data_IF_111257710135
#
_entry.id   IF_111257710135
#
_cell.length_a   1.000
_cell.length_b   1.000
_cell.length_c   1.000
_cell.angle_alpha   90.00
_cell.angle_beta   90.00
_cell.angle_gamma   90.00
#
_symmetry.space_group_name_H-M   'P 1'
#
loop_
_entity.id
_entity.type
_entity.pdbx_description
1 polymer ?
#
# COMPACT_ATOMS: atom_id res chain seq x y z
N UNK A 1 24.83 40.95 -16.89
CA UNK A 1 23.70 40.41 -16.66
C UNK A 1 24.11 39.35 -15.69
N UNK A 2 23.69 39.14 -14.58
CA UNK A 2 24.23 38.12 -14.09
C UNK A 2 22.80 36.93 -13.49
N UNK A 3 23.20 35.62 -13.64
CA UNK A 3 22.66 34.76 -13.42
C UNK A 3 21.25 34.82 -11.82
N UNK A 4 19.88 34.03 -12.16
CA UNK A 4 19.34 34.27 -11.34
C UNK A 4 19.42 33.26 -10.81
N UNK A 5 19.24 33.54 -9.33
CA UNK A 5 20.15 31.94 -8.16
C UNK A 5 18.28 31.40 -8.31
N UNK A 6 18.04 30.12 -8.39
CA UNK A 6 17.32 29.26 -8.14
C UNK A 6 16.37 29.48 -6.74
N UNK A 7 15.48 30.17 -6.71
CA UNK A 7 14.73 30.33 -5.57
C UNK A 7 13.89 28.92 -4.80
N UNK A 8 14.06 28.83 -3.57
CA UNK A 8 14.03 27.81 -2.50
C UNK A 8 13.10 27.68 -2.31
N UNK A 9 12.13 26.79 -2.77
CA UNK A 9 10.19 26.55 -2.27
C UNK A 9 10.41 26.34 -0.56
N UNK A 10 9.40 27.06 -0.19
CA UNK A 10 9.56 26.67 1.21
C UNK A 10 9.41 25.61 1.40
N UNK A 11 10.22 24.87 2.11
CA UNK A 11 9.59 23.30 2.55
C UNK A 11 8.41 23.63 4.01
N UNK A 12 7.44 23.43 3.34
CA UNK A 12 5.94 22.95 4.10
C UNK A 12 5.76 21.90 4.79
N UNK A 13 5.47 22.18 5.95
CA UNK A 13 5.70 21.18 6.99
C UNK A 13 4.71 20.32 6.36
N UNK A 14 4.99 18.66 5.94
CA UNK A 14 3.87 17.72 6.05
C UNK A 14 4.30 16.22 6.97
N UNK A 15 4.77 17.12 7.96
CA UNK A 15 5.24 16.29 8.95
C UNK A 15 3.99 15.95 10.09
N UNK A 16 2.96 16.87 9.50
CA UNK A 16 1.44 16.38 10.58
C UNK A 16 0.72 15.76 10.66
N UNK A 17 0.62 14.89 9.63
CA UNK A 17 -0.88 13.85 9.42
C UNK A 17 -0.22 12.44 9.81
N UNK A 18 0.93 12.25 9.43
CA UNK A 18 1.31 10.76 10.37
C UNK A 18 1.91 10.72 11.81
N UNK A 19 1.61 11.59 12.50
CA UNK A 19 2.26 12.18 14.02
C UNK A 19 0.92 11.86 14.79
N UNK A 20 -0.28 12.01 14.15
CA UNK A 20 -1.06 12.02 15.48
C UNK A 20 -1.78 11.15 16.14
N UNK A 21 -1.36 9.91 15.37
CA UNK A 21 -2.19 8.73 16.02
C UNK A 21 -1.27 8.15 16.90
N UNK A 22 -0.28 8.48 17.54
CA UNK A 22 0.78 7.88 18.49
C UNK A 22 0.96 8.28 19.88
N UNK A 23 -0.26 9.50 19.73
CA UNK A 23 -0.36 10.41 21.53
C UNK A 23 -1.09 9.91 22.29
N UNK A 24 -2.19 8.96 22.09
CA UNK A 24 -3.05 8.89 22.95
C UNK A 24 -3.27 7.72 23.54
N UNK A 25 -2.28 7.02 23.48
CA UNK A 25 -2.31 5.87 24.62
C UNK A 25 -1.86 5.64 25.65
N UNK A 26 -1.14 6.99 26.24
CA UNK A 26 -0.14 6.98 27.50
C UNK A 26 -1.32 7.72 28.53
N UNK A 27 -2.45 7.38 29.07
CA UNK A 27 -2.89 7.60 30.77
C UNK A 27 -3.47 6.38 30.72
N UNK A 28 -3.61 6.10 31.72
CA UNK A 28 -4.06 4.69 32.46
C UNK A 28 -3.20 3.34 32.46
N UNK A 29 -2.32 3.09 33.62
CA UNK A 29 -1.91 1.59 33.93
C UNK A 29 -1.03 3.10 35.52
N UNK A 30 -1.72 2.69 36.40
CA UNK A 30 -1.59 2.39 38.10
C UNK A 30 -0.04 1.82 38.32
N UNK A 31 0.38 2.44 39.63
CA UNK A 31 1.80 1.83 39.84
C UNK A 31 1.43 0.76 40.17
N UNK A 32 2.06 -0.90 40.18
CA UNK A 32 2.80 -1.53 41.23
C UNK A 32 4.16 -2.02 41.15
N UNK A 33 4.78 -1.61 42.61
CA UNK A 33 5.87 -1.74 42.56
C UNK A 33 5.95 -2.71 43.57
N UNK A 34 7.00 -3.69 43.41
CA UNK A 34 7.07 -4.53 43.72
C UNK A 34 8.77 -5.28 43.68
N UNK A 35 9.41 -4.92 44.87
CA UNK A 35 10.90 -5.25 45.19
C UNK A 35 11.35 -6.71 45.01
N UNK A 36 12.14 -6.67 44.28
CA UNK A 36 12.95 -8.37 44.27
C UNK A 36 14.63 -8.02 44.70
N UNK A 37 15.47 -8.21 45.19
CA UNK A 37 16.87 -8.76 45.28
C UNK A 37 17.82 -9.11 44.82
N UNK A 38 18.96 -8.82 44.17
CA UNK A 38 20.26 -9.53 43.91
C UNK A 38 20.30 -10.95 44.48
N UNK A 39 20.68 -11.74 43.62
CA UNK A 39 22.07 -12.72 44.22
C UNK A 39 22.91 -13.15 42.61
N UNK A 40 23.94 -12.59 42.33
CA UNK A 40 24.80 -13.03 41.49
C UNK A 40 25.31 -14.52 42.01
N UNK A 41 26.20 -15.00 40.76
CA UNK A 41 27.46 -15.94 40.39
C UNK A 41 27.81 -15.93 39.05
N UNK A 42 29.17 -15.63 39.31
CA UNK A 42 30.17 -15.78 38.02
C UNK A 42 30.39 -17.73 38.20
N UNK A 43 30.51 -17.98 36.87
CA UNK A 43 31.66 -18.27 36.58
C UNK A 43 32.06 -18.66 35.05
N UNK A 44 33.62 -18.07 35.13
CA UNK A 44 34.05 -18.44 33.22
C UNK A 44 34.43 -20.00 33.08
N UNK A 45 35.44 -20.06 32.41
CA UNK A 45 35.38 -21.14 30.80
C UNK A 45 35.79 -22.15 30.82
N UNK A 46 35.28 -22.87 29.88
CA UNK A 46 36.53 -24.20 29.43
C UNK A 46 36.65 -23.72 28.07
N UNK A 47 38.19 -24.38 27.19
CA UNK A 47 38.09 -24.48 25.88
C UNK A 47 38.46 -25.54 25.60
N UNK A 48 38.72 -25.74 24.22
CA UNK A 48 39.39 -26.87 23.39
C UNK A 48 38.03 -28.13 22.68
N UNK A 49 38.52 -28.84 21.95
CA UNK A 49 39.73 -29.27 20.97
C UNK A 49 39.54 -28.91 19.82
N UNK A 50 40.06 -29.07 18.89
CA UNK A 50 40.64 -29.03 16.99
C UNK A 50 39.96 -30.60 17.04
N UNK A 51 39.13 -31.08 15.86
CA UNK A 51 39.37 -32.30 15.34
C UNK A 51 39.31 -32.06 14.14
N UNK A 52 39.97 -32.72 12.81
CA UNK A 52 40.55 -32.78 11.36
C UNK A 52 39.73 -33.10 10.48
N UNK A 53 39.60 -32.96 9.33
CA UNK A 53 39.15 -33.13 7.87
C UNK A 53 39.88 -35.04 7.87
N UNK A 54 39.23 -35.58 6.93
CA UNK A 54 39.67 -35.96 5.53
C UNK A 54 39.14 -35.50 4.36
N UNK A 55 39.23 -35.10 2.90
CA UNK A 55 39.52 -34.88 2.25
C UNK A 55 39.29 -36.27 1.25
N UNK A 56 37.95 -36.10 0.51
CA UNK A 56 37.64 -37.31 -0.90
C UNK A 56 37.13 -36.06 -1.64
N UNK A 57 38.23 -36.64 -2.57
CA UNK A 57 38.31 -36.65 -4.46
C UNK A 57 37.30 -36.20 -5.18
N UNK A 58 37.22 -36.06 -6.13
CA UNK A 58 35.58 -35.90 -7.05
C UNK A 58 35.51 -36.59 -8.10
N UNK A 59 34.82 -37.58 -7.90
CA UNK A 59 34.36 -38.43 -9.05
C UNK A 59 33.51 -37.88 -10.66
N UNK A 60 34.57 -37.84 -11.50
CA UNK A 60 33.78 -37.30 -12.91
C UNK A 60 32.16 -38.16 -13.55
N UNK A 61 31.52 -37.26 -14.20
CA UNK A 61 30.62 -37.95 -14.74
C UNK A 61 30.21 -38.65 -15.84
N UNK A 62 29.32 -39.83 -16.07
CA UNK A 62 29.24 -40.90 -17.12
C UNK A 62 28.39 -39.35 -18.15
N UNK A 63 29.14 -39.96 -19.77
CA UNK A 63 28.30 -39.52 -20.99
C UNK A 63 27.19 -39.97 -21.47
N UNK A 64 25.94 -39.00 -21.76
CA UNK A 64 24.69 -39.83 -21.86
C UNK A 64 24.86 -40.23 -23.20
N UNK A 65 24.35 -41.67 -23.59
CA UNK A 65 24.19 -42.57 -24.78
C UNK A 65 22.71 -41.97 -25.31
N UNK A 66 23.08 -40.99 -26.93
CA UNK A 66 22.07 -41.09 -27.72
C UNK A 66 21.25 -42.60 -28.06
N UNK A 67 19.55 -42.15 -27.97
CA UNK A 67 18.77 -43.36 -28.21
C UNK A 67 17.74 -42.34 -28.64
N UNK A 68 17.26 -42.84 -30.25
CA UNK A 68 16.27 -42.50 -31.05
C UNK A 68 14.41 -41.97 -30.12
N UNK A 69 13.91 -40.89 -31.08
CA UNK A 69 13.15 -40.41 -30.86
C UNK A 69 11.78 -41.35 -31.34
N UNK A 70 10.45 -41.12 -30.97
CA UNK A 70 9.40 -41.37 -31.73
C UNK A 70 8.78 -40.35 -31.92
N UNK A 71 8.40 -39.86 -32.69
CA UNK A 71 7.37 -38.59 -33.48
C UNK A 71 5.89 -39.31 -32.57
N UNK A 72 5.37 -38.04 -31.69
CA UNK A 72 4.22 -38.52 -31.80
C UNK A 72 3.95 -36.65 -32.28
N UNK A 73 2.35 -37.36 -32.79
CA UNK A 73 1.63 -36.48 -33.45
C UNK A 73 0.54 -35.49 -32.74
N UNK A 74 0.50 -34.43 -33.70
CA UNK A 74 0.07 -33.18 -32.91
C UNK A 74 -1.45 -33.24 -31.54
N UNK A 75 -1.20 -32.67 -30.91
CA UNK A 75 -1.99 -32.29 -29.66
C UNK A 75 -2.65 -31.11 -30.00
N UNK A 76 -3.76 -30.84 -30.10
CA UNK A 76 -4.47 -29.29 -30.69
C UNK A 76 -4.04 -28.44 -29.75
N UNK A 77 -3.85 -27.67 -30.11
CA UNK A 77 -3.55 -26.25 -29.40
C UNK A 77 -4.91 -25.35 -29.13
N UNK A 78 -4.91 -25.36 -27.55
CA UNK A 78 -5.97 -25.22 -27.02
C UNK A 78 -5.66 -23.54 -27.02
N UNK A 79 -6.65 -22.86 -27.90
CA UNK A 79 -6.01 -21.63 -27.69
C UNK A 79 -6.76 -20.94 -26.44
N UNK A 80 -6.29 -19.81 -25.71
CA UNK A 80 -6.45 -19.13 -24.49
C UNK A 80 -8.19 -18.67 -24.77
N UNK A 81 -9.23 -19.70 -23.93
CA UNK A 81 -10.08 -19.22 -24.03
C UNK A 81 -10.60 -17.91 -23.21
N UNK A 82 -11.08 -16.99 -24.26
CA UNK A 82 -11.39 -15.88 -23.83
C UNK A 82 -12.25 -15.68 -22.36
N UNK A 83 -11.45 -15.64 -21.35
CA UNK A 83 -12.49 -15.62 -20.21
C UNK A 83 -13.32 -14.72 -19.89
N UNK A 84 -14.93 -14.65 -20.09
CA UNK A 84 -15.83 -13.88 -20.59
C UNK A 84 -15.75 -13.00 -19.26
N UNK A 85 -15.34 -11.50 -19.35
CA UNK A 85 -15.32 -10.46 -18.44
C UNK A 85 -16.54 -11.01 -16.91
N UNK A 86 -16.24 -11.47 -16.17
CA UNK A 86 -17.79 -11.51 -15.18
C UNK A 86 -18.04 -10.25 -14.88
N UNK A 87 -19.57 -10.08 -14.78
CA UNK A 87 -19.91 -8.92 -14.82
C UNK A 87 -19.43 -8.18 -13.01
N UNK A 88 -19.47 -6.74 -13.39
CA UNK A 88 -18.96 -6.17 -12.15
C UNK A 88 -20.15 -6.30 -10.70
N UNK A 89 -19.35 -6.76 -9.97
CA UNK A 89 -19.54 -6.98 -8.93
C UNK A 89 -20.10 -5.53 -8.24
N UNK A 90 -21.57 -5.08 -8.27
CA UNK A 90 -21.87 -3.75 -7.49
C UNK A 90 -21.91 -3.50 -6.15
N UNK A 91 -22.08 -2.62 -5.71
CA UNK A 91 -21.82 -2.53 -4.06
C UNK A 91 -22.38 -3.33 -3.39
N UNK A 92 -21.94 -3.43 -2.14
CA UNK A 92 -22.34 -4.35 -0.93
C UNK A 92 -23.96 -3.79 -0.55
N UNK A 93 -23.74 -2.21 -0.68
CA UNK A 93 -24.92 -1.76 0.16
C UNK A 93 -25.93 -1.09 -0.82
N UNK A 94 -27.28 -1.07 -0.62
CA UNK A 94 -28.47 -0.66 -1.63
C UNK A 94 -27.85 0.64 -1.76
N UNK A 95 -27.99 1.64 -2.63
CA UNK A 95 -28.37 2.92 -3.38
C UNK A 95 -29.40 3.62 -2.44
N UNK A 96 -29.68 4.79 -2.18
CA UNK A 96 -30.29 5.72 -1.87
C UNK A 96 -31.83 5.27 -1.92
N UNK A 97 -32.59 5.77 -1.43
CA UNK A 97 -34.11 5.56 -2.08
C UNK A 97 -34.40 6.57 -3.21
N UNK A 98 -34.81 5.97 -4.52
CA UNK A 98 -34.94 6.10 -5.46
C UNK A 98 -33.62 6.73 -6.34
N UNK A 99 -32.92 6.22 -6.16
CA UNK A 99 -31.21 6.03 -6.60
C UNK A 99 -30.83 4.31 -7.32
N UNK A 100 -30.02 4.07 -8.39
CA UNK A 100 -28.98 3.26 -8.36
C UNK A 100 -27.48 3.75 -8.14
N UNK A 101 -27.00 2.64 -8.22
CA UNK A 101 -25.61 2.91 -8.12
C UNK A 101 -25.04 2.54 -9.96
N UNK A 102 -24.71 3.34 -10.07
CA UNK A 102 -23.53 3.40 -11.76
C UNK A 102 -22.25 3.27 -11.64
N UNK A 103 -21.79 2.37 -12.50
CA UNK A 103 -20.19 2.09 -12.65
C UNK A 103 -19.44 3.52 -13.23
N UNK A 104 -18.74 4.39 -12.41
CA UNK A 104 -18.56 5.98 -12.93
C UNK A 104 -17.08 5.77 -13.27
N UNK A 105 -16.52 4.60 -12.54
CA UNK A 105 -14.92 4.80 -13.51
C UNK A 105 -14.20 2.98 -12.86
N UNK A 106 -13.44 2.84 -14.06
CA UNK A 106 -13.19 0.96 -13.43
C UNK A 106 -11.61 1.09 -14.56
N UNK A 107 -10.59 0.38 -13.72
CA UNK A 107 -9.26 -0.14 -14.60
C UNK A 107 -9.43 -1.43 -13.86
N UNK A 108 -9.42 -2.14 -15.07
CA UNK A 108 -9.81 -4.23 -14.86
C UNK A 108 -8.49 -4.90 -14.52
N UNK A 109 -7.16 -4.32 -15.53
CA UNK A 109 -5.90 -4.42 -15.71
C UNK A 109 -5.87 -5.57 -17.13
N UNK A 110 -6.68 -5.59 -17.43
CA UNK A 110 -6.77 -6.80 -18.28
C UNK A 110 -6.08 -6.86 -19.94
N UNK A 111 -5.40 -5.98 -20.17
CA UNK A 111 -4.13 -5.56 -21.15
C UNK A 111 -3.02 -6.17 -20.80
N UNK A 112 -2.04 -5.80 -21.36
CA UNK A 112 -0.60 -5.61 -21.35
C UNK A 112 -0.13 -4.93 -20.10
N UNK A 113 -1.02 -3.41 -20.03
CA UNK A 113 -0.80 -2.34 -19.60
C UNK A 113 -1.69 -1.77 -18.78
N UNK A 114 -1.74 -1.17 -18.14
CA UNK A 114 -2.89 0.04 -17.57
C UNK A 114 -3.66 1.38 -18.05
N UNK A 115 -4.14 1.91 -17.97
CA UNK A 115 -4.88 2.97 -19.02
C UNK A 115 -4.70 3.98 -18.16
N UNK A 116 -3.62 5.16 -19.06
CA UNK A 116 -3.32 5.84 -19.25
C UNK A 116 -3.64 6.92 -19.19
N UNK A 117 -4.71 7.02 -19.52
CA UNK A 117 -5.62 7.92 -19.40
C UNK A 117 -6.97 8.13 -18.00
N UNK A 118 -6.52 7.13 -17.04
CA UNK A 118 -6.97 7.09 -16.24
C UNK A 118 -6.06 6.96 -14.93
N UNK A 119 -5.37 6.55 -14.97
CA UNK A 119 -4.46 6.04 -13.67
C UNK A 119 -2.66 6.60 -14.52
N UNK A 120 -2.30 7.22 -13.67
CA UNK A 120 -0.45 7.51 -13.60
C UNK A 120 0.09 7.17 -12.57
N UNK A 121 1.59 6.80 -12.46
CA UNK A 121 2.30 6.51 -11.52
C UNK A 121 3.00 7.73 -10.89
N UNK A 122 2.00 7.92 -10.43
CA UNK A 122 2.69 10.01 -9.80
C UNK A 122 1.88 9.84 -8.40
N UNK A 123 2.44 11.05 -7.39
CA UNK A 123 1.44 11.70 -6.76
C UNK A 123 1.25 13.06 -7.55
N UNK A 124 0.16 13.87 -7.23
CA UNK A 124 -0.63 15.10 -7.79
C UNK A 124 1.00 16.44 -7.19
N UNK A 125 1.22 16.08 -6.63
CA UNK A 125 2.64 17.17 -6.19
C UNK A 125 4.01 16.95 -6.87
N UNK A 126 3.90 15.39 -7.29
CA UNK A 126 5.30 15.35 -8.23
C UNK A 126 5.03 16.33 -9.20
N UNK A 127 6.47 16.94 -9.65
CA UNK A 127 7.17 18.49 -10.86
C UNK A 127 7.25 17.64 -11.95
N UNK A 128 7.05 16.55 -12.70
CA UNK A 128 7.72 15.50 -13.58
C UNK A 128 7.63 14.63 -13.77
N UNK A 129 8.52 14.46 -13.02
CA UNK A 129 8.98 12.68 -12.92
C UNK A 129 8.21 12.30 -11.98
N UNK A 130 7.89 11.16 -12.08
CA UNK A 130 6.75 10.50 -11.23
C UNK A 130 7.76 9.31 -10.35
N UNK A 131 8.87 10.04 -9.12
CA UNK A 131 9.67 9.09 -8.88
C UNK A 131 9.63 9.51 -7.27
N UNK A 132 9.05 11.05 -6.91
CA UNK A 132 9.14 10.99 -5.33
C UNK A 132 8.30 10.28 -4.19
N UNK A 133 9.44 9.95 -3.12
CA UNK A 133 8.71 9.35 -1.70
C UNK A 133 8.28 10.57 -0.80
N UNK A 134 7.49 9.98 0.08
CA UNK A 134 7.08 10.69 1.04
C UNK A 134 7.59 9.86 2.55
N UNK A 135 7.15 10.50 3.74
CA UNK A 135 6.60 9.71 5.05
C UNK A 135 7.95 9.18 5.04
N UNK A 136 9.41 9.36 4.60
CA UNK A 136 10.78 9.12 4.54
C UNK A 136 11.10 7.92 4.38
N UNK A 137 10.21 6.96 3.95
CA UNK A 137 10.72 5.92 3.49
C UNK A 137 11.80 5.57 2.70
N UNK A 138 12.17 4.25 2.49
CA UNK A 138 13.41 4.22 1.29
C UNK A 138 13.16 4.11 0.06
N UNK A 139 11.54 3.84 -0.35
CA UNK A 139 11.38 4.23 -1.61
C UNK A 139 11.37 5.16 -2.77
N UNK A 140 12.52 5.08 -3.88
CA UNK A 140 12.00 6.07 -5.01
C UNK A 140 11.13 5.34 -6.29
N UNK A 141 9.64 5.68 -6.32
CA UNK A 141 8.89 5.73 -6.94
C UNK A 141 9.20 5.85 -8.38
N UNK A 142 9.04 4.76 -8.89
CA UNK A 142 9.73 4.66 -10.41
C UNK A 142 8.14 4.20 -11.29
N UNK A 143 7.58 4.32 -12.90
CA UNK A 143 6.74 3.72 -13.73
C UNK A 143 7.54 2.01 -14.23
N UNK A 144 8.12 1.82 -13.80
CA UNK A 144 8.98 0.42 -14.61
C UNK A 144 8.74 -0.20 -13.25
N UNK A 145 8.02 -0.14 -12.36
CA UNK A 145 8.11 -0.69 -11.03
C UNK A 145 6.26 -0.84 -10.93
N UNK A 146 5.72 -0.64 -12.37
CA UNK A 146 4.08 -0.70 -12.69
C UNK A 146 4.30 -1.64 -13.62
N UNK A 147 3.69 -2.98 -13.32
CA UNK A 147 3.95 -3.91 -14.66
C UNK A 147 2.23 -4.27 -14.74
N UNK A 148 1.73 -4.58 -15.84
CA UNK A 148 0.36 -5.50 -15.82
C UNK A 148 0.58 -6.97 -16.53
N UNK A 149 0.03 -7.84 -16.53
CA UNK A 149 0.08 -9.23 -16.95
C UNK A 149 -1.04 -9.53 -15.91
N UNK A 150 -1.36 -11.21 -16.77
CA UNK A 150 -2.67 -12.18 -16.38
C UNK A 150 -3.47 -11.57 -15.54
N UNK A 151 -3.79 -10.45 -15.97
CA UNK A 151 -5.31 -9.74 -15.51
C UNK A 151 -5.14 -8.78 -14.08
N UNK A 152 -3.82 -8.40 -14.12
CA UNK A 152 -3.58 -7.80 -12.50
C UNK A 152 -2.30 -6.99 -12.76
N UNK A 153 -2.93 -5.72 -12.65
CA UNK A 153 -1.18 -4.86 -11.96
C UNK A 153 -0.38 -5.19 -10.93
N UNK A 154 0.60 -5.30 -11.23
CA UNK A 154 1.64 -5.38 -9.75
C UNK A 154 2.72 -4.05 -9.89
N UNK A 155 2.12 -4.24 -8.32
CA UNK A 155 3.21 -3.12 -8.06
C UNK A 155 4.63 -3.39 -7.45
N UNK A 156 5.60 -3.22 -7.55
CA UNK A 156 6.61 -4.25 -6.91
C UNK A 156 7.71 -3.03 -6.29
N UNK A 157 8.20 -3.15 -4.95
CA UNK A 157 9.06 -2.76 -4.51
C UNK A 157 10.24 -3.48 -4.63
N UNK A 158 11.62 -3.34 -4.39
CA UNK A 158 12.31 -4.05 -4.75
C UNK A 158 14.24 -2.91 -4.58
N UNK A 159 15.14 -3.96 -4.09
CA UNK A 159 16.57 -3.26 -4.05
C UNK A 159 16.48 -2.62 -4.81
N UNK A 160 17.28 -1.02 -4.98
CA UNK A 160 17.78 0.11 -5.80
C UNK A 160 19.28 -0.19 -5.70
N UNK A 161 20.00 -0.64 -6.59
CA UNK A 161 21.40 -0.55 -6.74
C UNK A 161 21.64 0.32 -7.74
N UNK A 162 22.65 1.58 -7.79
CA UNK A 162 23.21 1.73 -7.48
C UNK A 162 21.79 2.85 -6.27
N UNK A 163 22.19 3.38 -4.73
CA UNK A 163 21.80 3.93 -3.92
C UNK A 163 21.43 5.37 -4.47
N UNK A 164 19.76 5.55 -4.80
CA UNK A 164 20.00 7.43 -5.50
C UNK A 164 20.02 8.42 -4.09
N UNK A 165 20.09 9.25 -4.82
CA UNK A 165 20.49 10.44 -3.02
C UNK A 165 19.06 11.08 -3.60
N UNK A 166 18.10 11.08 -2.65
CA UNK A 166 16.90 12.18 -2.27
C UNK A 166 16.47 11.90 -0.90
N UNK A 167 16.96 13.64 -0.59
CA UNK A 167 16.06 14.02 1.06
C UNK A 167 15.22 14.24 1.42
N UNK A 168 14.24 13.44 0.62
CA UNK A 168 12.82 12.87 1.13
C UNK A 168 12.82 11.61 1.41
N UNK A 169 13.83 10.22 1.30
CA UNK A 169 13.96 9.24 1.48
C UNK A 169 15.20 8.90 2.32
N UNK A 170 14.71 7.87 3.48
CA UNK A 170 15.28 7.37 4.60
C UNK A 170 16.72 8.46 4.52
N UNK A 171 17.39 8.80 5.52
CA UNK A 171 19.05 8.97 5.62
C UNK A 171 19.77 9.92 4.44
N UNK A 172 18.21 10.07 3.59
CA UNK A 172 18.97 11.16 2.18
C UNK A 172 19.20 9.84 1.15
N UNK A 173 18.55 8.98 1.42
CA UNK A 173 19.39 8.37 0.21
C UNK A 173 18.12 6.75 0.20
N UNK A 174 17.60 6.75 -1.24
CA UNK A 174 16.39 5.59 -1.50
C UNK A 174 17.02 4.18 -2.03
N UNK A 175 17.04 3.83 -1.20
CA UNK A 175 17.73 2.23 -1.21
C UNK A 175 16.77 1.11 -1.73
N UNK A 176 15.80 1.69 -2.08
CA UNK A 176 14.61 0.58 -3.08
C UNK A 176 14.09 1.52 -4.27
N UNK A 177 13.35 1.14 -4.63
CA UNK A 177 12.11 1.39 -5.88
C UNK A 177 10.78 0.52 -5.25
N UNK A 178 10.04 1.41 -5.67
CA UNK A 178 8.60 0.69 -5.69
C UNK A 178 7.56 1.26 -6.81
N UNK A 179 6.21 0.74 -6.94
CA UNK A 179 5.23 0.92 -7.46
C UNK A 179 4.21 1.49 -7.33
N UNK A 180 3.87 2.53 -7.44
CA UNK A 180 2.50 3.53 -7.21
C UNK A 180 1.89 3.72 -8.51
N UNK A 181 0.25 3.63 -8.25
CA UNK A 181 -1.04 4.29 -9.24
C UNK A 181 -1.81 5.36 -8.78
N UNK A 182 -2.18 6.12 -9.20
CA UNK A 182 -2.89 7.27 -8.58
C UNK A 182 -3.83 7.47 -9.62
N UNK A 183 -4.85 8.73 -9.68
CA UNK A 183 -5.83 8.85 -10.60
C UNK A 183 -5.40 10.72 -11.11
N UNK A 184 -4.11 10.77 -10.11
CA UNK A 184 -3.57 12.04 -10.60
C UNK A 184 -3.07 12.47 -11.79
N UNK A 185 -2.51 13.64 -12.61
CA UNK A 185 -1.18 13.81 -13.06
C UNK A 185 -0.33 14.69 -12.52
N UNK A 186 1.01 14.38 -12.39
CA UNK A 186 2.10 15.47 -12.16
C UNK A 186 1.73 16.54 -12.28
N UNK A 187 2.09 17.42 -11.18
CA UNK A 187 1.54 18.58 -10.98
C UNK A 187 0.19 18.95 -10.87
N UNK A 188 -0.71 18.02 -10.47
CA UNK A 188 -2.01 18.68 -10.97
C UNK A 188 -2.46 19.52 -8.93
N UNK A 189 -1.70 19.04 -8.35
CA UNK A 189 -1.71 20.09 -6.82
C UNK A 189 -1.27 21.70 -7.02
N UNK A 190 -0.83 21.72 -8.24
CA UNK A 190 -0.22 22.99 -9.24
C UNK A 190 -1.29 23.72 -10.33
N UNK A 191 -2.27 23.19 -10.71
CA UNK A 191 -3.53 23.56 -11.41
C UNK A 191 -3.69 22.59 -12.88
N UNK A 192 -2.40 21.21 -12.53
CA UNK A 192 -3.14 20.22 -13.79
C UNK A 192 -4.49 19.45 -14.05
N UNK A 193 -5.02 19.29 -14.63
CA UNK A 193 -6.22 18.22 -14.82
C UNK A 193 -6.25 16.91 -13.98
N UNK A 194 -6.76 16.58 -12.87
CA UNK A 194 -7.03 15.01 -12.25
C UNK A 194 -7.19 14.47 -13.43
N UNK A 195 -6.97 13.00 -13.69
CA UNK A 195 -7.44 12.09 -14.68
C UNK A 195 -8.76 11.76 -14.41
N UNK A 196 -8.74 11.66 -13.19
CA UNK A 196 -10.22 11.63 -12.17
C UNK A 196 -10.49 11.68 -11.01
N UNK A 197 -11.34 12.53 -10.18
CA UNK A 197 -11.46 12.93 -9.37
C UNK A 197 -13.01 12.91 -9.19
N UNK A 198 -13.49 12.56 -8.08
CA UNK A 198 -15.34 12.51 -8.35
C UNK A 198 -15.47 13.09 -6.21
N UNK A 199 -16.70 13.13 -6.39
CA UNK A 199 -16.79 13.33 -4.73
C UNK A 199 -18.69 12.66 -4.69
N UNK A 200 -18.34 11.67 -3.67
CA UNK A 200 -19.43 10.78 -3.20
C UNK A 200 -19.38 9.62 -4.13
N UNK A 201 -19.46 8.10 -3.56
CA UNK A 201 -19.69 6.84 -4.13
C UNK A 201 -19.20 5.89 -3.64
N UNK A 202 -19.09 4.64 -4.03
CA UNK A 202 -18.71 3.25 -3.80
C UNK A 202 -17.17 3.42 -3.79
N UNK A 203 -16.56 3.02 -3.58
CA UNK A 203 -14.77 2.35 -4.26
C UNK A 203 -14.62 1.33 -3.55
N UNK A 204 -14.05 0.69 -4.50
CA UNK A 204 -13.46 -1.08 -4.31
C UNK A 204 -12.39 -1.01 -5.27
N UNK A 205 -11.38 -1.49 -4.26
CA UNK A 205 -10.59 -2.57 -5.28
C UNK A 205 -10.22 -3.65 -4.86
N UNK A 206 -9.97 -4.88 -5.81
CA UNK A 206 -9.65 -6.33 -5.26
C UNK A 206 -7.71 -6.16 -5.64
N UNK A 207 -7.24 -6.75 -4.04
CA UNK A 207 -6.23 -6.52 -3.75
C UNK A 207 -5.56 -7.74 -2.95
N UNK A 208 -4.25 -8.05 -3.61
CA UNK A 208 -3.30 -9.23 -2.85
C UNK A 208 -2.44 -8.39 -2.26
N UNK A 209 -1.88 -9.02 -0.72
CA UNK A 209 -1.55 -8.03 -0.02
C UNK A 209 -0.10 -9.09 0.28
N UNK A 210 1.43 -7.84 0.12
CA UNK A 210 2.60 -9.04 0.37
C UNK A 210 1.93 -8.97 1.84
N UNK A 211 2.71 -9.84 2.45
CA UNK A 211 2.60 -10.26 4.18
C UNK A 211 4.23 -10.37 4.88
N UNK A 212 4.73 -8.93 4.85
CA UNK A 212 6.60 -8.81 5.36
C UNK A 212 6.65 -7.65 5.89
N UNK A 213 6.76 -7.84 6.96
CA UNK A 213 7.55 -6.67 7.94
C UNK A 213 8.22 -5.59 7.03
N UNK A 214 8.14 -4.28 7.13
CA UNK A 214 8.71 -3.28 6.39
C UNK A 214 8.28 -2.93 5.28
N UNK A 215 7.24 -4.01 5.02
CA UNK A 215 6.72 -3.40 3.62
C UNK A 215 4.88 -3.33 3.75
N UNK A 216 4.46 -1.81 3.31
CA UNK A 216 3.33 -1.28 3.83
C UNK A 216 2.59 -1.18 2.24
N UNK A 217 1.42 -1.49 2.26
CA UNK A 217 0.56 -1.06 1.77
C UNK A 217 -0.24 -0.18 1.55
N UNK A 218 -1.18 1.30 0.70
CA UNK A 218 -1.91 2.04 1.14
C UNK A 218 -2.68 1.96 0.16
N UNK A 219 -4.45 2.04 0.36
CA UNK A 219 -5.11 2.47 -0.76
C UNK A 219 -5.81 3.25 -0.35
N UNK A 220 -5.84 4.53 -0.56
CA UNK A 220 -6.50 5.83 -0.22
C UNK A 220 -6.51 6.93 -1.06
N UNK A 221 -7.20 8.29 -0.39
CA UNK A 221 -7.86 9.66 -1.19
C UNK A 221 -7.62 10.59 -0.37
N UNK A 222 -7.52 11.41 -1.63
CA UNK A 222 -7.16 12.92 -1.36
C UNK A 222 -7.66 14.05 -1.95
N UNK A 223 -8.07 15.01 -1.31
CA UNK A 223 -9.06 16.05 -2.32
C UNK A 223 -7.77 15.95 -3.53
N UNK A 224 -9.00 16.16 -4.34
CA UNK A 224 -8.35 16.31 -5.56
C UNK A 224 -8.29 18.50 -5.57
N UNK A 225 -7.25 19.45 -5.11
CA UNK A 225 -7.08 20.27 -5.25
C UNK A 225 -5.55 21.23 -4.84
N UNK A 226 -5.40 22.02 -5.62
CA UNK A 226 -4.02 22.67 -5.32
C UNK A 226 -3.78 23.44 -4.54
N UNK A 227 -4.67 23.37 -3.11
CA UNK A 227 -4.66 24.07 -1.97
C UNK A 227 -4.58 22.70 -0.69
N UNK A 228 -3.82 22.76 0.12
CA UNK A 228 -3.93 21.28 0.77
C UNK A 228 -4.44 21.87 2.08
N UNK A 229 -5.47 23.02 2.08
CA UNK A 229 -5.51 24.28 3.65
C UNK A 229 -6.67 23.44 4.55
N UNK A 230 -7.30 22.11 4.30
CA UNK A 230 -7.97 20.92 4.78
C UNK A 230 -7.02 19.89 5.00
N UNK A 231 -6.68 19.29 5.91
CA UNK A 231 -6.59 17.90 5.96
C UNK A 231 -7.18 17.12 5.82
N UNK A 232 -7.51 16.82 4.65
CA UNK A 232 -8.92 15.42 4.65
C UNK A 232 -8.24 14.30 3.79
N UNK A 233 -7.97 13.02 4.63
CA UNK A 233 -7.29 12.09 4.11
C UNK A 233 -8.27 10.81 4.30
N UNK A 234 -8.61 10.13 3.57
CA UNK A 234 -9.67 9.10 3.82
C UNK A 234 -8.76 7.64 2.99
N UNK A 235 -8.37 6.72 4.21
CA UNK A 235 -7.69 5.78 4.00
C UNK A 235 -8.94 4.76 4.01
N UNK A 236 -8.54 3.83 2.71
CA UNK A 236 -9.86 2.97 2.76
C UNK A 236 -8.90 1.46 3.12
N UNK A 237 -8.01 1.87 3.04
CA UNK A 237 -7.20 0.48 3.54
C UNK A 237 -5.45 0.72 3.97
N UNK A 238 -4.60 0.12 5.39
CA UNK A 238 -3.59 0.62 5.62
C UNK A 238 -3.15 -0.95 6.04
N UNK A 239 -1.79 -1.39 5.30
CA UNK A 239 -1.42 -2.66 6.27
C UNK A 239 -0.23 -2.41 5.89
N UNK A 240 0.35 -3.12 7.27
CA UNK A 240 2.31 -2.24 7.73
C UNK A 240 2.95 -3.81 7.30
N UNK A 241 2.40 -5.21 7.13
CA UNK A 241 2.88 -5.88 6.78
C UNK A 241 3.95 -6.78 7.48
N UNK A 242 3.66 -6.33 8.69
CA UNK A 242 4.46 -7.55 10.09
C UNK A 242 3.51 -8.32 10.17
N UNK A 243 1.81 -7.56 10.48
CA UNK A 243 0.49 -8.37 10.54
C UNK A 243 -0.49 -8.30 9.58
N UNK A 244 -0.41 -9.70 9.13
CA UNK A 244 -1.16 -9.45 7.79
C UNK A 244 -2.61 -9.89 8.36
N UNK A 245 -3.64 -9.91 9.04
CA UNK A 245 -4.30 -10.14 10.15
C UNK A 245 -5.23 -8.52 10.14
N UNK A 246 -4.36 -7.85 10.35
CA UNK A 246 -4.95 -6.18 10.84
C UNK A 246 -4.76 -5.07 9.56
N UNK A 247 -6.00 -4.31 8.96
CA UNK A 247 -6.34 -3.88 8.61
C UNK A 247 -6.56 -2.49 9.15
N UNK A 248 -5.80 -1.28 8.80
CA UNK A 248 -6.15 -0.19 9.07
C UNK A 248 -7.37 0.90 8.32
N UNK A 249 -8.21 1.53 8.84
CA UNK A 249 -8.97 2.27 8.13
C UNK A 249 -9.17 3.31 8.74
N UNK A 250 -9.00 4.40 8.03
CA UNK A 250 -9.07 5.96 8.89
C UNK A 250 -9.75 6.66 8.23
N UNK A 251 -10.51 8.06 8.35
CA UNK A 251 -10.66 9.23 8.30
C UNK A 251 -9.93 10.59 9.12
N UNK A 252 -9.46 11.02 8.44
CA UNK A 252 -8.67 12.28 8.76
C UNK A 252 -9.39 13.57 8.62
N UNK A 253 -9.93 13.88 9.46
CA UNK A 253 -10.79 15.75 9.21
C UNK A 253 -10.10 16.42 10.12
N UNK A 254 -9.82 18.15 9.70
CA UNK A 254 -9.30 19.32 10.54
C UNK A 254 -8.69 18.85 11.64
N UNK A 255 -7.50 18.48 11.12
CA UNK A 255 -6.33 17.81 12.70
C UNK A 255 -6.94 16.86 13.09
N UNK A 256 -7.83 15.81 13.03
CA UNK A 256 -8.44 15.11 13.95
C UNK A 256 -8.86 13.57 13.34
N UNK A 257 -8.19 12.66 14.03
CA UNK A 257 -7.90 11.22 13.45
C UNK A 257 -9.29 10.63 13.71
N UNK A 258 -10.00 9.64 12.61
CA UNK A 258 -10.88 8.49 13.56
C UNK A 258 -10.57 7.68 12.89
N UNK A 259 -9.73 6.71 13.38
CA UNK A 259 -9.77 5.14 13.01
C UNK A 259 -10.62 4.47 13.62
N UNK A 260 -10.85 3.04 13.08
CA UNK A 260 -12.09 2.26 13.27
C UNK A 260 -11.21 1.19 13.64
N UNK A 261 -11.23 1.88 15.21
CA UNK A 261 -10.68 0.38 15.98
C UNK A 261 -11.66 0.85 16.84
N UNK A 262 -13.00 -0.19 17.22
CA UNK A 262 -13.85 -0.31 18.39
C UNK A 262 -13.23 -0.73 19.73
N UNK A 263 -12.03 -1.12 19.85
CA UNK A 263 -11.16 -1.18 21.08
C UNK A 263 -10.28 -1.46 21.16
N UNK A 264 -9.15 -0.53 21.40
CA UNK A 264 -7.62 -0.80 22.22
C UNK A 264 -6.93 -2.21 21.92
N UNK A 265 -6.89 -2.40 20.40
CA UNK A 265 -6.14 -4.25 20.29
C UNK A 265 -5.47 -3.43 19.25
N UNK A 266 -4.86 -4.67 19.23
CA UNK A 266 -3.41 -5.06 17.58
C UNK A 266 -4.44 -5.08 16.09
N UNK A 267 -6.08 -5.40 16.31
CA UNK A 267 -6.77 -5.59 15.28
C UNK A 267 -7.61 -4.05 14.91
N UNK A 268 -7.39 -3.51 13.57
CA UNK A 268 -7.88 -2.72 13.53
C UNK A 268 -8.82 -2.35 12.36
N UNK A 269 -9.85 -4.02 12.53
CA UNK A 269 -10.76 -4.49 11.63
C UNK A 269 -12.08 -4.57 11.76
N UNK A 270 -12.35 -3.64 12.89
CA UNK A 270 -13.97 -3.15 13.00
C UNK A 270 -14.60 -4.58 13.49
N UNK A 271 -15.64 -4.24 12.89
CA UNK A 271 -16.58 -5.69 12.92
C UNK A 271 -16.35 -6.62 12.32
N UNK A 272 -15.23 -6.61 11.48
CA UNK A 272 -14.68 -7.87 9.88
C UNK A 272 -13.72 -8.60 10.88
N UNK A 273 -13.94 -9.62 9.91
CA UNK A 273 -13.03 -11.12 10.59
C UNK A 273 -11.27 -10.36 10.67
N UNK A 274 -11.39 -11.50 12.02
CA UNK A 274 -9.33 -11.46 12.22
C UNK A 274 -9.30 -12.35 11.33
N UNK A 275 -8.50 -12.54 9.99
CA UNK A 275 -7.56 -13.44 9.49
C UNK A 275 -6.92 -12.90 8.16
N UNK A 276 -5.66 -13.95 8.04
CA UNK A 276 -4.63 -13.68 7.25
C UNK A 276 -4.61 -13.37 5.96
N UNK A 277 -5.24 -12.04 5.34
CA UNK A 277 -5.29 -11.17 3.95
C UNK A 277 -4.71 -11.27 3.04
N UNK A 278 -3.25 -12.09 3.44
CA UNK A 278 -2.53 -11.88 2.18
C UNK A 278 -2.23 -13.15 1.43
N UNK A 279 -2.86 -14.07 2.01
CA UNK A 279 -3.23 -15.70 1.62
C UNK A 279 -3.93 -15.47 0.07
N UNK A 280 -5.45 -14.73 -0.34
CA UNK A 280 -6.07 -14.13 -1.14
C UNK A 280 -6.24 -12.81 -1.57
N UNK A 281 -6.70 -12.96 -3.22
CA UNK A 281 -7.19 -11.51 -3.07
C UNK A 281 -8.60 -10.68 -2.15
N UNK A 282 -8.71 -9.78 -1.63
CA UNK A 282 -9.83 -9.45 -0.85
C UNK A 282 -9.91 -7.97 -1.32
N UNK A 283 -11.43 -7.63 -1.40
CA UNK A 283 -11.93 -6.49 -2.07
C UNK A 283 -11.94 -5.71 -0.81
N UNK A 284 -11.24 -4.47 -1.20
CA UNK A 284 -11.62 -3.72 0.19
C UNK A 284 -12.08 -2.27 -0.68
N UNK A 285 -13.30 -1.98 0.62
CA UNK A 285 -14.04 -0.55 -0.50
C UNK A 285 -14.32 -0.07 0.63
N UNK A 286 -14.71 0.96 0.19
CA UNK A 286 -15.53 2.47 1.19
C UNK A 286 -16.74 3.02 -0.01
N UNK A 287 -17.80 3.05 1.22
CA UNK A 287 -18.87 3.93 1.00
C UNK A 287 -18.71 5.73 1.31
N UNK A 288 -18.57 6.31 0.78
CA UNK A 288 -18.47 7.68 0.96
C UNK A 288 -19.65 8.58 0.42
N UNK A 289 -20.62 8.84 1.32
CA UNK A 289 -21.86 9.48 1.26
C UNK A 289 -21.51 11.26 2.07
N UNK A 290 -23.03 12.10 1.65
CA UNK A 290 -22.89 13.22 2.48
C UNK A 290 -22.90 13.07 4.01
N UNK A 291 -23.37 11.87 4.71
CA UNK A 291 -24.07 11.58 5.64
C UNK A 291 -23.05 10.50 6.60
N UNK A 292 -22.67 9.92 5.54
CA UNK A 292 -21.69 8.74 6.47
C UNK A 292 -20.50 8.29 5.24
N UNK A 293 -19.66 7.69 6.30
CA UNK A 293 -18.26 7.17 5.28
C UNK A 293 -18.50 5.82 6.21
N UNK A 294 -18.56 4.63 5.35
CA UNK A 294 -18.50 3.61 5.83
C UNK A 294 -17.46 2.11 4.77
N UNK A 295 -16.30 1.70 5.48
CA UNK A 295 -15.68 0.71 5.23
C UNK A 295 -16.35 -1.12 5.22
N UNK A 296 -15.59 -0.96 4.07
CA UNK A 296 -15.88 -2.66 3.52
C UNK A 296 -14.43 -3.73 3.49
N UNK A 297 -14.45 -4.80 3.95
CA UNK A 297 -13.61 -6.12 3.43
C UNK A 297 -14.27 -6.94 3.13
N UNK A 298 -14.54 -7.54 2.00
CA UNK A 298 -15.33 -8.58 0.92
C UNK A 298 -16.90 -8.38 0.92
N UNK A 299 -17.00 -7.21 1.08
CA UNK A 299 -18.26 -6.99 1.14
C UNK A 299 -18.96 -6.69 2.69
N UNK A 300 -18.69 -7.36 3.32
CA UNK A 300 -19.23 -7.14 4.65
C UNK A 300 -18.72 -5.43 5.33
N UNK A 301 -19.48 -5.21 6.13
CA UNK A 301 -19.42 -3.88 7.14
C UNK A 301 -18.72 -3.66 7.88
N UNK A 302 -17.32 -3.04 8.03
CA UNK A 302 -16.21 -3.14 9.43
C UNK A 302 -16.78 -2.25 10.19
N UNK A 303 -17.15 -0.86 9.30
CA UNK A 303 -16.98 0.56 10.88
C UNK A 303 -17.82 1.26 9.95
N UNK A 304 -18.03 2.62 10.41
CA UNK A 304 -18.52 3.75 9.70
C UNK A 304 -18.19 5.19 10.71
N UNK A 305 -18.21 5.79 9.47
CA UNK A 305 -18.25 7.34 10.35
C UNK A 305 -19.37 8.42 10.13
N UNK A 306 -20.44 8.91 11.11
CA UNK A 306 -21.70 9.22 10.65
C UNK A 306 -21.04 11.00 11.16
N UNK A 307 -20.44 11.64 11.37
CA UNK A 307 -20.40 13.02 11.40
C UNK A 307 -20.48 13.56 10.45
N UNK A 308 -21.52 13.66 10.13
CA UNK A 308 -21.91 14.93 8.49
C UNK A 308 -21.20 15.79 8.30
N UNK A 309 -20.99 16.83 9.44
CA UNK A 309 -20.75 18.24 9.46
C UNK A 309 -18.92 18.04 9.36
N UNK A 310 -17.92 16.87 9.25
CA UNK A 310 -16.96 16.88 9.47
C UNK A 310 -16.49 15.98 7.67
N UNK A 311 -17.56 15.52 6.76
CA UNK A 311 -17.64 14.85 5.93
C UNK A 311 -17.20 15.86 4.66
N UNK A 312 -16.07 15.07 4.31
CA UNK A 312 -15.66 15.91 2.59
C UNK A 312 -16.25 15.72 1.52
N UNK A 313 -16.70 17.25 1.30
CA UNK A 313 -17.32 17.36 0.02
C UNK A 313 -16.76 17.82 -1.42
N UNK A 314 -15.33 18.04 -1.31
CA UNK A 314 -14.70 17.97 -2.05
C UNK A 314 -14.44 17.01 -3.20
N UNK A 315 -14.13 17.07 -4.15
CA UNK A 315 -13.57 15.64 -5.20
C UNK A 315 -12.65 15.21 -4.70
N UNK A 316 -12.30 13.80 -4.93
CA UNK A 316 -11.15 13.55 -4.64
C UNK A 316 -10.39 12.12 -5.32
N UNK A 317 -9.02 12.44 -5.04
CA UNK A 317 -7.82 11.21 -6.21
C UNK A 317 -7.88 9.88 -5.10
N UNK A 318 -7.84 9.40 -6.60
CA UNK A 318 -7.46 7.25 -5.70
C UNK A 318 -6.25 7.31 -5.86
N UNK A 319 -5.42 7.21 -4.63
CA UNK A 319 -4.05 6.59 -4.59
C UNK A 319 -3.72 5.08 -4.17
N UNK A 320 -2.83 4.56 -4.83
CA UNK A 320 -2.22 3.02 -4.20
C UNK A 320 -1.27 2.67 -4.56
N UNK A 321 -0.76 2.28 -3.78
CA UNK A 321 1.07 2.35 -3.89
C UNK A 321 1.55 1.37 -2.36
N UNK A 322 3.23 1.23 -2.67
CA UNK A 322 3.51 0.23 -1.43
C UNK A 322 4.79 0.71 -1.24
N UNK A 323 4.96 1.48 0.06
CA UNK A 323 6.02 2.29 0.59
C UNK A 323 7.20 0.82 1.35
N UNK A 324 8.07 1.16 1.87
CA UNK A 324 9.27 0.46 1.93
C UNK A 324 9.82 1.14 3.47
N UNK A 325 9.64 0.62 4.74
CA UNK A 325 10.19 0.83 5.89
C UNK A 325 10.19 2.24 5.84
N UNK A 326 9.01 2.81 6.39
CA UNK A 326 8.61 4.40 5.94
C UNK A 326 8.69 4.76 7.92
N UNK A 327 8.30 6.08 8.41
CA UNK A 327 8.09 6.53 10.04
C UNK A 327 7.45 5.69 10.53
N UNK A 328 5.90 5.31 10.42
CA UNK A 328 4.89 4.59 10.48
C UNK A 328 5.73 3.35 10.93
N UNK A 329 5.75 2.96 10.77
CA UNK A 329 6.86 1.69 10.72
C UNK A 329 7.40 1.15 11.52
N UNK A 330 8.80 2.00 11.64
CA UNK A 330 9.98 2.52 12.31
C UNK A 330 9.21 2.95 13.90
N UNK A 331 8.60 3.67 14.28
CA UNK A 331 8.51 4.18 15.32
C UNK A 331 7.56 2.93 16.07
N UNK A 332 6.99 2.17 15.37
CA UNK A 332 6.12 0.52 15.87
C UNK A 332 6.85 -0.63 16.08
N UNK A 333 8.09 -0.39 15.46
CA UNK A 333 9.58 -1.32 15.69
C UNK A 333 8.89 -2.53 14.73
N UNK A 334 8.06 -2.51 13.87
CA UNK A 334 8.10 -3.17 12.32
C UNK A 334 8.48 -2.62 11.60
N UNK A 335 9.49 -1.69 11.14
CA UNK A 335 10.78 -1.84 9.78
C UNK A 335 11.33 -2.67 9.33
N UNK A 336 11.93 -2.41 8.23
CA UNK A 336 12.38 -3.33 7.49
C UNK A 336 13.93 -3.77 8.08
N UNK A 337 13.73 -5.29 8.38
CA UNK A 337 14.41 -6.57 8.60
C UNK A 337 15.73 -6.73 7.68
N UNK A 338 15.10 -7.42 5.88
CA UNK A 338 16.16 -7.69 5.55
C UNK A 338 15.40 -6.80 3.94
N UNK A 339 17.09 -6.04 4.08
CA UNK A 339 17.07 -4.98 2.73
C UNK A 339 17.14 -6.01 1.24
N UNK A 340 17.11 -7.49 1.17
CA UNK A 340 17.24 -7.53 0.28
C UNK A 340 16.01 -8.21 -0.59
N UNK A 341 14.97 -8.16 -0.23
CA UNK A 341 13.53 -8.49 -0.14
C UNK A 341 12.90 -7.82 -1.45
N UNK A 342 12.25 -8.52 -2.44
CA UNK A 342 11.22 -7.89 -3.38
C UNK A 342 10.32 -8.55 -2.98
N UNK A 343 9.24 -7.18 -3.02
CA UNK A 343 7.94 -7.74 -2.71
C UNK A 343 7.25 -6.83 -3.78
N UNK A 344 5.71 -7.79 -3.75
CA UNK A 344 4.79 -7.86 -4.79
C UNK A 344 3.58 -7.42 -4.55
N UNK A 345 2.34 -6.40 -4.67
CA UNK A 345 1.21 -6.21 -4.42
C UNK A 345 1.09 -6.23 -6.15
N UNK A 346 -0.40 -6.97 -5.88
CA UNK A 346 -1.54 -7.53 -6.92
C UNK A 346 -2.73 -7.30 -7.09
N UNK A 347 -3.07 -6.37 -8.23
CA UNK A 347 -4.62 -5.36 -7.77
C UNK A 347 -5.05 -5.78 -9.02
N UNK A 348 -6.28 -6.74 -8.85
CA UNK A 348 -6.75 -7.37 -9.76
C UNK A 348 -8.43 -6.21 -10.54
N UNK A 349 -8.69 -5.22 -10.28
CA UNK A 349 -9.13 -4.17 -10.19
C UNK A 349 -9.73 -2.85 -9.38
N UNK A 350 -10.13 -1.64 -9.86
CA UNK A 350 -10.28 -0.82 -9.09
C UNK A 350 -11.35 0.21 -10.05
N UNK A 351 -12.38 -0.03 -8.80
CA UNK A 351 -13.87 0.23 -9.92
C UNK A 351 -14.48 1.56 -8.77
N UNK A 352 -15.19 2.61 -8.84
CA UNK A 352 -15.99 3.55 -8.12
C UNK A 352 -17.26 3.65 -9.37
N UNK A 353 -17.93 3.39 -7.77
CA UNK A 353 -19.73 3.43 -8.50
C UNK A 353 -20.24 5.04 -7.91
N UNK A 354 -21.11 5.46 -8.46
CA UNK A 354 -22.03 6.55 -8.06
C UNK A 354 -23.17 6.28 -8.09
N UNK A 355 -24.05 6.77 -7.02
CA UNK A 355 -25.76 7.14 -7.16
C UNK A 355 -25.98 7.75 -8.22
N UNK A 356 -27.15 7.30 -8.95
CA UNK A 356 -28.00 8.71 -10.16
C UNK A 356 -29.21 8.16 -10.09
#
# INVERSE_FOLDING_TARGET
>A
MSPLKPQRTPRRLWWAVAAATAGTLLLGAGAYALTRSSSGLEASPSTSAAASDPAISPLSPPSPSISASPSLTGAPSRSPSKSSAAKPVGPPVAAAAGKSWRLAFSEEFTGSDYDHGKLSPCFDWNTGDCTSTFNNGREHYQPSQVTVSNGTAKLTAAPLSPAFADDACQSGKCTYKAGLLSTARPSAQNGAKYLYAFTYGYVEARIKFPATQGFFTAFWMLPAKTDYQYQTELDILELLGDDPSTMYMTYHYAGRDTSYTPNSGKHNNGACAVKDYSKNFVRMGVDWQPDHIAWYIDGKKCGQFTNKAQIAKEPMQLILHMMVDNDWQRRWNVGLKDPTLTRRLEVDYIRVFQQV
#
